data_IF_116690123520
#
_entry.id   IF_116690123520
#
_cell.length_a   1.000
_cell.length_b   1.000
_cell.length_c   1.000
_cell.angle_alpha   90.00
_cell.angle_beta   90.00
_cell.angle_gamma   90.00
#
_symmetry.space_group_name_H-M   'P 1'
#
loop_
_entity.id
_entity.type
_entity.pdbx_description
1 polymer ?
#
# COMPACT_ATOMS: atom_id res chain seq x y z
N UNK A 1 20.27 -17.11 10.19
CA UNK A 1 18.62 -17.44 10.66
C UNK A 1 18.24 -16.81 8.93
N UNK A 2 17.74 -17.61 8.52
CA UNK A 2 17.04 -17.60 7.15
C UNK A 2 15.49 -16.56 6.91
N UNK A 3 16.03 -15.52 6.60
CA UNK A 3 14.92 -14.40 5.98
C UNK A 3 14.19 -14.92 5.00
N UNK A 4 14.03 -16.41 4.61
CA UNK A 4 12.94 -16.76 3.34
C UNK A 4 11.82 -16.65 3.85
N UNK A 5 11.06 -16.87 5.36
CA UNK A 5 9.88 -17.43 5.40
C UNK A 5 8.63 -16.67 5.94
N UNK A 6 9.18 -15.57 5.99
CA UNK A 6 7.75 -13.95 5.97
C UNK A 6 6.73 -13.75 4.80
N UNK A 7 7.61 -13.91 3.46
CA UNK A 7 6.34 -13.47 2.32
C UNK A 7 5.10 -14.45 1.47
N UNK A 8 5.05 -15.81 2.64
CA UNK A 8 3.95 -16.45 2.04
C UNK A 8 2.21 -16.33 2.81
N UNK A 9 2.68 -15.51 3.62
CA UNK A 9 1.13 -15.15 4.14
C UNK A 9 0.45 -13.82 3.45
N UNK A 10 0.47 -13.46 2.64
CA UNK A 10 -0.16 -12.43 1.96
C UNK A 10 -0.71 -13.03 0.30
N UNK A 11 -0.16 -14.67 0.58
CA UNK A 11 -0.72 -14.97 -0.90
C UNK A 11 -1.69 -15.73 -1.50
N UNK A 12 -2.31 -15.81 -0.49
CA UNK A 12 -3.41 -17.03 0.19
C UNK A 12 -4.78 -16.07 -0.36
N UNK A 13 -5.32 -14.53 -0.56
CA UNK A 13 -5.94 -13.93 -0.88
C UNK A 13 -6.55 -13.18 -1.83
N UNK A 14 -5.73 -13.44 -3.11
CA UNK A 14 -6.12 -13.01 -4.42
C UNK A 14 -6.91 -14.17 -5.68
N UNK A 15 -7.47 -15.12 -4.97
CA UNK A 15 -7.95 -16.21 -5.40
C UNK A 15 -9.94 -16.63 -5.36
N UNK A 16 -10.04 -15.73 -4.65
CA UNK A 16 -12.14 -15.38 -4.66
C UNK A 16 -12.64 -14.70 -5.14
N UNK A 17 -12.50 -14.18 -6.36
CA UNK A 17 -13.42 -13.91 -7.42
C UNK A 17 -13.64 -13.56 -8.53
N UNK A 18 -13.25 -14.93 -9.43
CA UNK A 18 -13.34 -15.59 -10.77
C UNK A 18 -14.25 -16.20 -10.45
N UNK A 19 -15.71 -16.59 -10.66
CA UNK A 19 -16.67 -17.57 -11.39
C UNK A 19 -18.10 -16.96 -11.80
N UNK A 20 -17.95 -15.90 -12.06
CA UNK A 20 -19.26 -15.84 -12.87
C UNK A 20 -18.84 -14.72 -14.21
N UNK A 21 -19.15 -15.12 -15.16
CA UNK A 21 -19.10 -14.34 -16.25
C UNK A 21 -17.99 -14.05 -17.44
N UNK A 22 -18.30 -15.23 -18.34
CA UNK A 22 -17.27 -15.34 -19.46
C UNK A 22 -18.41 -14.78 -20.46
N UNK A 23 -18.46 -13.39 -20.36
CA UNK A 23 -18.59 -12.77 -21.87
C UNK A 23 -18.01 -12.77 -23.09
N UNK A 24 -18.47 -12.94 -23.54
CA UNK A 24 -16.82 -12.82 -25.38
C UNK A 24 -16.58 -11.54 -25.72
N UNK A 25 -15.28 -11.11 -25.26
CA UNK A 25 -14.96 -9.71 -25.98
C UNK A 25 -14.40 -9.94 -27.33
N UNK A 26 -15.00 -9.32 -28.37
CA UNK A 26 -14.63 -9.21 -29.62
C UNK A 26 -13.23 -8.03 -29.64
N UNK A 27 -12.47 -8.34 -30.50
CA UNK A 27 -11.38 -7.66 -31.19
C UNK A 27 -11.88 -6.81 -31.24
N UNK A 28 -11.74 -5.47 -30.64
CA UNK A 28 -11.22 -4.01 -31.34
C UNK A 28 -10.10 -3.84 -32.02
N UNK A 29 -10.42 -2.92 -33.08
CA UNK A 29 -9.49 -3.15 -34.37
C UNK A 29 -8.55 -1.33 -33.25
N UNK A 30 -7.42 -1.44 -34.21
CA UNK A 30 -6.27 -0.47 -33.89
C UNK A 30 -6.82 1.09 -34.17
N UNK A 31 -6.69 1.59 -32.82
CA UNK A 31 -7.30 3.28 -33.11
C UNK A 31 -6.11 3.73 -33.52
N UNK A 32 -5.79 4.19 -35.21
CA UNK A 32 -5.10 5.25 -35.63
C UNK A 32 -5.15 6.68 -34.94
N UNK A 33 -4.78 7.46 -33.92
CA UNK A 33 -4.28 8.51 -33.63
C UNK A 33 -3.16 9.19 -33.95
N UNK A 34 -3.59 10.35 -34.63
CA UNK A 34 -3.34 11.92 -35.36
C UNK A 34 -1.76 12.17 -34.68
N UNK A 35 -1.01 12.08 -35.45
CA UNK A 35 0.50 12.62 -34.80
C UNK A 35 0.64 14.39 -34.35
N UNK A 36 -0.37 15.10 -34.73
CA UNK A 36 -0.71 16.31 -34.82
C UNK A 36 -0.75 17.50 -33.18
N UNK A 37 -1.39 16.40 -32.37
CA UNK A 37 -2.27 17.28 -31.11
C UNK A 37 -1.43 17.82 -30.20
N UNK A 38 -0.86 19.28 -30.42
CA UNK A 38 -0.02 19.50 -28.97
C UNK A 38 -0.77 19.29 -28.12
N UNK A 39 0.00 18.77 -26.56
CA UNK A 39 -0.31 18.44 -25.51
C UNK A 39 -0.26 20.29 -24.78
N UNK A 40 -1.36 20.46 -24.96
CA UNK A 40 -1.93 21.20 -23.95
C UNK A 40 -1.22 21.27 -22.26
N UNK A 41 -0.89 22.72 -21.69
CA UNK A 41 -0.08 22.56 -20.62
C UNK A 41 -1.04 21.89 -19.49
N UNK A 42 0.01 20.73 -19.12
CA UNK A 42 -0.61 20.21 -17.54
C UNK A 42 -1.33 20.73 -16.97
N UNK A 43 -2.82 20.58 -17.10
CA UNK A 43 -3.67 21.12 -15.28
C UNK A 43 -3.20 20.68 -14.32
N UNK A 44 -2.55 21.78 -13.51
CA UNK A 44 -2.14 21.23 -12.08
C UNK A 44 -2.98 20.50 -11.39
N UNK A 45 -1.95 19.23 -11.33
CA UNK A 45 -2.66 17.91 -11.12
C UNK A 45 -3.20 17.89 -9.60
N UNK A 46 -4.11 18.44 -8.65
CA UNK A 46 -4.23 18.90 -7.20
C UNK A 46 -4.20 17.00 -7.13
N UNK A 47 -3.45 16.79 -5.82
CA UNK A 47 -2.90 15.53 -5.45
C UNK A 47 -4.63 15.34 -4.88
N UNK A 48 -5.04 13.90 -5.60
CA UNK A 48 -6.39 13.52 -5.26
C UNK A 48 -6.72 13.64 -3.96
N UNK A 49 -6.11 13.58 -3.03
CA UNK A 49 -6.22 12.66 -1.74
C UNK A 49 -5.88 13.33 -0.46
N UNK A 50 -4.90 14.57 -0.73
CA UNK A 50 -4.39 15.28 0.64
C UNK A 50 -4.79 15.48 2.29
N UNK A 51 -6.35 15.75 1.73
CA UNK A 51 -6.82 15.94 2.99
C UNK A 51 -7.29 14.39 3.31
N UNK A 52 -7.63 13.39 2.63
CA UNK A 52 -8.08 11.95 3.35
C UNK A 52 -6.49 11.38 3.90
N UNK A 53 -5.84 11.78 3.32
CA UNK A 53 -4.34 11.44 3.64
C UNK A 53 -4.02 11.92 5.52
N UNK A 54 -4.32 12.95 5.46
CA UNK A 54 -4.54 13.74 6.74
C UNK A 54 -5.26 13.33 7.57
N UNK A 55 -6.68 13.03 7.01
CA UNK A 55 -7.10 12.69 8.12
C UNK A 55 -6.78 11.08 9.06
N UNK A 56 -6.44 10.33 7.60
CA UNK A 56 -6.35 8.81 7.72
C UNK A 56 -5.27 8.96 8.82
N UNK A 57 -4.38 10.14 9.08
CA UNK A 57 -2.94 9.83 10.01
C UNK A 57 -3.69 11.24 11.10
N UNK A 58 -4.39 10.89 11.14
CA UNK A 58 -4.77 11.60 12.85
C UNK A 58 -4.89 10.84 13.79
N UNK A 59 -4.48 9.37 13.70
CA UNK A 59 -5.04 8.58 14.86
C UNK A 59 -6.32 8.22 15.38
N UNK A 60 -6.01 7.24 16.33
CA UNK A 60 -7.69 7.20 16.78
C UNK A 60 -8.58 6.05 15.94
N UNK A 61 -9.71 5.67 16.36
CA UNK A 61 -10.49 5.11 15.97
C UNK A 61 -11.55 5.65 14.52
N UNK A 62 -11.13 4.90 13.29
CA UNK A 62 -11.54 5.29 11.85
C UNK A 62 -12.91 5.05 11.33
N UNK A 63 -13.88 5.17 11.91
CA UNK A 63 -15.18 4.77 12.11
C UNK A 63 -15.49 6.11 11.08
N UNK A 64 -15.43 7.15 11.91
CA UNK A 64 -15.61 8.54 11.57
C UNK A 64 -15.26 8.79 9.93
N UNK A 65 -14.08 8.81 10.13
CA UNK A 65 -12.63 9.01 8.59
C UNK A 65 -13.73 8.11 7.38
N UNK A 66 -14.22 6.58 8.34
CA UNK A 66 -14.49 6.25 6.65
C UNK A 66 -15.98 6.54 6.17
N UNK A 67 -16.80 6.90 7.17
CA UNK A 67 -17.88 7.54 6.96
C UNK A 67 -17.75 9.15 6.22
N UNK A 68 -16.49 9.66 6.36
CA UNK A 68 -16.48 10.69 5.64
C UNK A 68 -15.71 10.76 4.16
N UNK A 69 -14.75 9.49 4.30
CA UNK A 69 -14.53 9.41 2.84
C UNK A 69 -15.77 8.85 1.63
N UNK A 70 -16.22 7.85 2.40
CA UNK A 70 -17.03 7.46 0.99
C UNK A 70 -18.37 8.54 0.86
N UNK A 71 -18.31 9.85 1.84
CA UNK A 71 -19.14 10.86 1.16
C UNK A 71 -18.14 11.40 0.02
N UNK A 72 -16.77 10.75 -0.43
CA UNK A 72 -15.87 12.36 -1.33
C UNK A 72 -15.06 11.19 -2.13
N UNK A 73 -15.88 10.54 -3.23
CA UNK A 73 -15.38 9.31 -4.08
C UNK A 73 -14.72 9.86 -4.80
N UNK A 74 -14.94 10.67 -5.34
CA UNK A 74 -13.97 12.17 -6.26
C UNK A 74 -12.57 12.04 -5.58
N UNK A 75 -12.35 12.20 -4.48
CA UNK A 75 -11.13 12.29 -3.94
C UNK A 75 -10.65 11.17 -3.54
N UNK A 76 -11.17 9.67 -3.50
CA UNK A 76 -10.84 8.63 -3.88
C UNK A 76 -11.05 7.93 -2.56
N UNK A 77 -12.28 8.38 -1.65
CA UNK A 77 -12.68 7.97 -0.65
C UNK A 77 -13.13 6.74 -0.77
N UNK A 78 -13.85 5.99 -1.55
CA UNK A 78 -14.41 4.59 -1.31
C UNK A 78 -13.09 4.01 -1.31
N UNK A 79 -11.93 3.81 -1.92
CA UNK A 79 -10.54 3.37 -2.01
C UNK A 79 -10.21 3.14 -0.42
N UNK A 80 -10.21 4.24 0.29
CA UNK A 80 -9.85 4.76 1.65
C UNK A 80 -10.77 3.48 2.51
N UNK A 81 -11.88 4.11 2.38
CA UNK A 81 -12.96 3.33 3.38
C UNK A 81 -12.63 1.72 3.16
N UNK A 82 -13.12 1.33 1.80
CA UNK A 82 -12.47 -0.15 1.35
C UNK A 82 -11.44 -1.04 2.37
N UNK A 83 -10.08 0.07 1.85
CA UNK A 83 -8.50 -0.65 2.39
C UNK A 83 -8.84 -0.83 3.97
N UNK A 84 -9.35 -0.01 4.90
CA UNK A 84 -9.47 0.16 6.04
C UNK A 84 -10.07 -1.15 6.77
N UNK A 85 -11.45 -1.45 6.09
CA UNK A 85 -12.44 -2.25 6.17
C UNK A 85 -12.04 -3.55 6.40
N UNK A 86 -11.00 -3.56 5.47
CA UNK A 86 -10.51 -5.24 4.97
C UNK A 86 -9.43 -5.05 5.85
N UNK A 87 -8.53 -4.46 6.11
CA UNK A 87 -7.09 -4.31 7.25
C UNK A 87 -7.74 -4.09 8.75
N UNK A 88 -9.03 -3.70 9.36
CA UNK A 88 -9.86 -4.18 10.72
C UNK A 88 -10.51 -5.42 10.20
N UNK A 89 -10.98 -6.10 9.73
CA UNK A 89 -12.00 -7.60 9.70
C UNK A 89 -10.41 -8.56 9.81
N UNK A 90 -9.16 -7.81 9.16
CA UNK A 90 -8.32 -8.77 9.30
C UNK A 90 -7.34 -8.73 10.59
N UNK A 91 -7.64 -7.98 11.17
CA UNK A 91 -7.35 -7.58 12.24
C UNK A 91 -8.09 -8.23 13.72
N UNK A 92 -9.42 -7.85 13.27
CA UNK A 92 -10.23 -8.75 13.98
C UNK A 92 -10.51 -10.14 14.21
N UNK A 93 -9.90 -10.45 12.92
CA UNK A 93 -10.13 -11.98 12.69
C UNK A 93 -8.67 -13.06 13.78
N UNK A 94 -7.83 -11.89 13.45
CA UNK A 94 -6.22 -12.65 13.87
C UNK A 94 -5.94 -12.81 15.26
N UNK A 95 -6.24 -11.60 15.40
CA UNK A 95 -5.64 -10.50 17.18
C UNK A 95 -7.43 -10.65 17.72
N UNK A 96 -7.85 -11.60 18.86
CA UNK A 96 -8.39 -11.48 19.97
C UNK A 96 -8.16 -10.35 20.28
N UNK A 97 -9.45 -9.81 21.12
CA UNK A 97 -9.41 -8.42 22.02
C UNK A 97 -8.49 -9.31 23.06
N UNK A 98 -7.11 -8.60 23.45
CA UNK A 98 -6.18 -8.28 24.42
C UNK A 98 -7.25 -8.42 25.88
N UNK A 99 -7.18 -9.39 26.70
CA UNK A 99 -8.12 -9.38 28.18
C UNK A 99 -6.76 -8.96 29.04
N UNK A 100 -7.68 -7.37 29.05
CA UNK A 100 -6.89 -6.76 29.85
C UNK A 100 -7.39 -4.99 30.27
N UNK A 101 -7.04 -4.32 30.89
CA UNK A 101 -7.38 -2.73 30.45
C UNK A 101 -6.33 -2.14 29.95
N UNK A 102 -6.79 -1.48 28.58
CA UNK A 102 -6.39 -0.91 27.63
C UNK A 102 -5.11 -0.24 28.64
N UNK A 103 -3.99 -0.23 27.96
CA UNK A 103 -2.84 0.99 28.63
C UNK A 103 -3.69 2.33 28.02
N UNK A 104 -3.21 3.43 29.27
CA UNK A 104 -3.89 4.64 28.84
C UNK A 104 -3.15 5.41 27.85
N UNK A 105 -3.72 5.65 26.77
CA UNK A 105 -3.05 7.06 25.79
C UNK A 105 -2.24 7.95 26.47
N UNK A 106 -0.76 7.73 26.88
CA UNK A 106 -0.22 9.07 26.91
C UNK A 106 0.71 8.83 28.25
N UNK A 107 0.80 7.39 28.72
CA UNK A 107 1.64 6.73 29.31
C UNK A 107 3.05 6.82 28.94
N UNK A 108 4.08 7.48 29.05
CA UNK A 108 5.43 7.60 28.34
C UNK A 108 5.93 6.30 29.11
N UNK A 109 6.28 5.27 27.22
CA UNK A 109 6.76 3.94 27.53
C UNK A 109 8.21 4.36 28.95
N UNK A 110 8.09 3.06 29.64
CA UNK A 110 9.40 3.23 30.46
C UNK A 110 10.99 2.31 29.29
N UNK A 111 11.75 3.07 29.15
CA UNK A 111 13.25 2.72 28.16
C UNK A 111 13.66 1.50 28.28
N UNK A 112 12.97 0.82 28.85
CA UNK A 112 12.51 -0.88 28.56
C UNK A 112 11.47 -1.95 28.99
N UNK A 113 10.18 -1.23 28.60
CA UNK A 113 9.26 -1.99 28.47
C UNK A 113 9.68 -3.72 27.79
N UNK A 114 9.10 -4.36 28.24
CA UNK A 114 9.18 -5.75 28.20
C UNK A 114 8.74 -6.02 27.09
N UNK A 115 9.18 -6.54 25.75
CA UNK A 115 8.58 -6.70 24.30
C UNK A 115 7.00 -7.49 24.14
N UNK A 116 6.62 -7.93 25.42
CA UNK A 116 5.28 -8.37 25.41
C UNK A 116 4.42 -7.16 25.78
N UNK A 117 4.90 -6.40 26.33
CA UNK A 117 4.31 -5.16 26.84
C UNK A 117 4.06 -4.67 25.73
N UNK A 118 5.29 -3.98 24.99
CA UNK A 118 5.27 -2.93 23.46
C UNK A 118 4.65 -3.86 22.42
N UNK A 119 4.57 -5.16 22.38
CA UNK A 119 3.10 -6.24 21.24
C UNK A 119 2.38 -5.89 21.82
N UNK A 120 1.58 -6.09 23.10
CA UNK A 120 0.15 -6.06 23.66
C UNK A 120 -0.35 -4.07 23.36
N UNK A 121 1.09 -3.59 23.69
CA UNK A 121 0.55 -2.14 23.21
C UNK A 121 0.09 -1.86 21.73
N UNK A 122 0.93 -2.37 20.97
CA UNK A 122 0.54 -2.45 19.45
C UNK A 122 -0.60 -3.21 19.41
N UNK A 123 -0.97 -4.28 19.56
CA UNK A 123 -2.21 -4.85 19.25
C UNK A 123 -3.60 -4.13 19.68
N UNK A 124 -3.59 -3.14 21.19
CA UNK A 124 -4.41 -2.64 21.47
C UNK A 124 -4.53 -1.50 20.81
N UNK A 125 -3.52 -0.66 19.79
CA UNK A 125 -2.94 0.28 18.66
C UNK A 125 -4.29 -0.29 17.87
N UNK A 126 -4.59 -1.46 17.23
CA UNK A 126 -4.56 -2.11 16.06
C UNK A 126 -6.25 -2.33 16.20
N UNK A 127 -6.50 -2.71 17.55
CA UNK A 127 -8.13 -2.34 18.01
C UNK A 127 -8.57 -1.30 18.48
N UNK A 128 -8.17 -0.86 18.65
CA UNK A 128 -8.48 1.09 18.83
C UNK A 128 -8.87 1.46 17.47
N UNK A 129 -7.93 1.53 16.52
CA UNK A 129 -8.19 1.92 15.39
C UNK A 129 -9.27 1.37 14.60
N UNK A 130 -9.40 0.01 14.50
CA UNK A 130 -11.19 -0.43 14.28
C UNK A 130 -12.15 -0.67 15.52
N UNK A 131 -12.03 0.26 16.40
CA UNK A 131 -12.86 0.35 17.40
C UNK A 131 -14.29 1.24 16.81
N UNK A 132 -15.86 0.51 17.11
CA UNK A 132 -17.08 1.14 16.42
C UNK A 132 -17.44 0.68 15.32
N UNK A 133 -16.35 -0.57 14.46
CA UNK A 133 -16.76 -1.42 13.34
C UNK A 133 -17.57 -2.77 13.87
N UNK A 134 -19.16 -2.80 13.08
CA UNK A 134 -19.28 -4.10 13.72
C UNK A 134 -18.89 -5.00 12.35
N UNK A 135 -19.43 -5.86 12.86
CA UNK A 135 -18.77 -7.37 11.85
C UNK A 135 -19.61 -7.15 10.44
N UNK A 136 -20.91 -6.63 10.49
CA UNK A 136 -21.28 -5.97 9.16
C UNK A 136 -20.83 -4.97 7.98
N UNK A 137 -20.43 -4.73 9.25
CA UNK A 137 -19.57 -3.00 7.77
C UNK A 137 -18.57 -3.80 7.53
N UNK A 138 -17.67 -5.10 7.77
CA UNK A 138 -16.42 -5.28 7.43
C UNK A 138 -16.95 -6.67 6.40
N UNK A 139 -17.99 -6.91 6.48
CA UNK A 139 -18.69 -7.98 5.67
C UNK A 139 -18.27 -8.10 4.46
N UNK A 140 -17.96 -9.24 3.41
CA UNK A 140 -17.43 -9.39 1.89
C UNK A 140 -19.01 -8.80 0.92
N UNK A 141 -19.96 -8.61 1.65
CA UNK A 141 -20.85 -8.50 0.79
C UNK A 141 -21.05 -6.94 0.85
N UNK A 142 -20.90 -6.59 1.90
CA UNK A 142 -20.63 -5.02 2.20
C UNK A 142 -19.80 -4.40 0.98
N UNK A 143 -18.46 -4.79 1.63
CA UNK A 143 -17.24 -4.14 1.13
C UNK A 143 -17.73 -4.42 -0.86
N UNK A 144 -17.97 -5.40 -0.80
CA UNK A 144 -18.07 -6.11 -2.81
C UNK A 144 -19.33 -4.64 -2.89
N UNK A 145 -20.58 -4.35 -1.97
CA UNK A 145 -21.58 -3.14 -2.70
C UNK A 145 -21.08 -2.10 -2.81
N UNK A 146 -19.96 -1.36 -1.63
CA UNK A 146 -18.66 -0.06 -1.97
C UNK A 146 -18.20 -0.32 -2.86
N UNK A 147 -17.58 -1.11 -3.12
CA UNK A 147 -16.71 -1.58 -4.35
C UNK A 147 -17.65 -1.35 -5.79
N UNK A 148 -18.52 -2.06 -5.82
CA UNK A 148 -19.42 -1.54 -6.78
C UNK A 148 -19.85 -0.17 -7.27
N UNK A 149 -20.12 0.77 -6.01
CA UNK A 149 -20.82 1.54 -5.82
C UNK A 149 -19.97 2.88 -6.27
N UNK A 150 -18.38 2.38 -5.82
CA UNK A 150 -17.30 3.39 -6.31
C UNK A 150 -17.14 3.85 -7.41
N UNK A 151 -16.87 2.62 -8.16
CA UNK A 151 -16.65 2.22 -9.68
C UNK A 151 -17.37 2.64 -10.51
N UNK A 152 -19.05 3.08 -9.48
CA UNK A 152 -20.18 3.44 -10.67
C UNK A 152 -19.87 5.04 -10.34
N UNK A 153 -19.67 5.18 -9.51
CA UNK A 153 -19.40 6.53 -8.87
C UNK A 153 -17.92 7.83 -9.36
N UNK A 154 -17.18 6.36 -10.56
CA UNK A 154 -15.90 6.56 -10.64
C UNK A 154 -14.83 7.10 -9.92
N UNK A 155 -15.04 6.34 -8.65
CA UNK A 155 -13.96 6.95 -7.77
C UNK A 155 -12.42 6.69 -8.57
N UNK A 156 -11.47 7.61 -8.51
CA UNK A 156 -10.24 7.16 -9.10
C UNK A 156 -9.31 6.29 -8.85
N UNK A 157 -9.04 6.41 -7.46
CA UNK A 157 -8.08 5.43 -7.37
C UNK A 157 -8.32 4.27 -6.89
N UNK A 158 -9.69 3.82 -6.48
CA UNK A 158 -10.31 2.39 -6.70
C UNK A 158 -10.21 1.81 -8.54
N UNK A 159 -10.67 2.90 -9.22
CA UNK A 159 -10.76 2.47 -10.66
C UNK A 159 -9.78 2.03 -10.78
N UNK A 160 -8.19 2.99 -10.32
CA UNK A 160 -6.75 2.37 -10.64
C UNK A 160 -6.51 0.63 -9.97
N UNK A 161 -6.62 0.72 -8.77
CA UNK A 161 -6.40 -0.19 -8.04
C UNK A 161 -7.47 -1.60 -8.49
N UNK A 162 -8.26 -1.21 -9.41
CA UNK A 162 -9.61 -2.31 -9.98
C UNK A 162 -8.68 -2.66 -11.02
N UNK A 163 -8.25 -1.94 -11.84
CA UNK A 163 -7.43 -2.08 -13.19
C UNK A 163 -6.15 -3.02 -13.01
N UNK A 164 -5.50 -2.63 -11.86
CA UNK A 164 -3.98 -3.23 -11.48
C UNK A 164 -4.54 -4.68 -10.95
N UNK A 165 -5.68 -4.87 -9.87
CA UNK A 165 -6.13 -6.55 -9.79
C UNK A 165 -5.64 -7.37 -11.02
N UNK A 166 -6.64 -6.47 -12.45
CA UNK A 166 -6.75 -7.61 -13.35
C UNK A 166 -5.73 -7.50 -14.05
N UNK A 167 -4.47 -6.51 -14.41
CA UNK A 167 -3.48 -6.24 -14.80
C UNK A 167 -2.36 -6.81 -14.51
N UNK A 168 -1.67 -7.51 -13.38
CA UNK A 168 -1.04 -8.21 -13.41
C UNK A 168 -0.57 -9.67 -14.18
N UNK A 169 -2.08 -9.65 -14.98
CA UNK A 169 -1.68 -11.28 -16.05
C UNK A 169 -1.69 -10.26 -17.28
N UNK A 170 -2.16 -9.30 -17.47
CA UNK A 170 -1.52 -8.61 -18.84
C UNK A 170 -0.46 -8.10 -19.77
N UNK A 171 -0.21 -7.95 -20.49
CA UNK A 171 0.91 -7.72 -21.36
C UNK A 171 1.69 -6.13 -20.56
N UNK A 172 3.29 -6.60 -21.03
CA UNK A 172 3.92 -5.89 -19.86
C UNK A 172 3.80 -4.29 -20.38
N UNK A 173 3.64 -3.60 -21.06
CA UNK A 173 3.08 -2.61 -21.62
C UNK A 173 1.95 -1.80 -20.89
N UNK A 174 0.87 -2.77 -20.89
CA UNK A 174 -0.60 -2.38 -20.29
C UNK A 174 0.46 -1.99 -18.84
N UNK A 175 0.86 -2.98 -18.28
CA UNK A 175 1.32 -3.00 -16.98
C UNK A 175 2.27 -1.82 -16.36
N UNK A 176 3.13 -1.66 -17.80
CA UNK A 176 3.90 -0.30 -17.75
C UNK A 176 2.99 1.05 -17.36
N UNK A 177 2.22 1.36 -18.10
CA UNK A 177 1.04 2.10 -18.26
C UNK A 177 0.07 2.71 -17.19
N UNK A 178 0.27 1.35 -16.36
CA UNK A 178 -0.96 1.57 -15.48
C UNK A 178 0.04 1.70 -14.29
N UNK A 179 1.15 1.03 -14.12
CA UNK A 179 2.45 1.80 -13.00
C UNK A 179 2.71 3.45 -13.43
N UNK A 180 2.86 3.48 -14.41
CA UNK A 180 2.84 5.27 -14.81
C UNK A 180 1.47 6.32 -14.45
N UNK A 181 0.08 5.80 -14.56
CA UNK A 181 -0.55 6.56 -13.67
C UNK A 181 -0.60 6.46 -12.04
N UNK A 182 -0.61 5.43 -11.37
CA UNK A 182 -0.63 4.73 -10.18
C UNK A 182 0.61 5.99 -9.49
N UNK A 183 1.89 5.97 -9.95
CA UNK A 183 2.44 6.55 -9.47
C UNK A 183 2.68 8.39 -9.57
N UNK A 184 1.62 8.68 -10.74
CA UNK A 184 1.69 9.92 -10.96
C UNK A 184 0.44 10.48 -9.93
N UNK A 185 -0.42 9.38 -9.27
CA UNK A 185 -1.07 9.63 -8.32
C UNK A 185 -0.32 10.52 -6.77
N UNK A 186 0.68 10.16 -6.75
CA UNK A 186 1.38 10.58 -5.25
C UNK A 186 0.41 9.64 -4.12
N UNK A 187 -0.51 9.23 -4.47
CA UNK A 187 -1.50 8.84 -3.13
C UNK A 187 -0.34 7.64 -2.96
N UNK A 188 0.09 7.58 -1.44
CA UNK A 188 0.56 7.01 -0.44
C UNK A 188 0.43 5.46 -0.30
N UNK A 189 -0.98 5.41 -0.07
CA UNK A 189 -1.70 3.86 0.22
C UNK A 189 -1.93 3.38 -1.27
N UNK A 190 -2.26 3.72 -2.55
CA UNK A 190 -1.80 3.36 -3.74
C UNK A 190 -0.71 2.86 -4.02
N UNK A 191 0.58 3.49 -3.55
CA UNK A 191 1.73 3.40 -3.73
C UNK A 191 1.97 1.86 -3.27
N UNK A 192 1.59 2.38 -1.50
CA UNK A 192 1.93 0.93 -0.89
C UNK A 192 1.32 -0.22 -1.44
N UNK A 193 0.04 -0.37 -1.32
CA UNK A 193 -0.68 -1.48 -1.54
C UNK A 193 -0.76 -2.12 -3.13
N UNK A 194 -0.63 -0.73 -4.08
CA UNK A 194 -1.16 -1.50 -5.30
C UNK A 194 0.54 -1.40 -6.09
N UNK A 195 1.14 -0.18 -6.63
CA UNK A 195 2.04 -0.04 -7.03
C UNK A 195 3.28 -0.87 -6.89
N UNK A 196 3.61 -1.39 -5.58
CA UNK A 196 4.77 -2.30 -5.41
C UNK A 196 4.36 -3.67 -5.64
N UNK A 197 3.09 -4.23 -5.85
CA UNK A 197 2.95 -5.19 -6.49
C UNK A 197 3.44 -5.27 -8.42
N UNK A 198 2.38 -4.47 -8.90
CA UNK A 198 2.56 -3.94 -10.23
C UNK A 198 4.45 -3.49 -10.35
N UNK A 199 5.01 -3.24 -9.98
CA UNK A 199 6.54 -3.04 -10.07
C UNK A 199 7.45 -4.19 -10.27
N UNK A 200 6.47 -5.19 -10.01
CA UNK A 200 7.54 -6.71 -10.04
C UNK A 200 8.00 -7.43 -11.24
N UNK A 201 8.45 -6.82 -12.32
CA UNK A 201 8.78 -7.35 -13.74
C UNK A 201 9.34 -8.82 -13.53
N UNK A 202 9.34 -9.31 -14.86
CA UNK A 202 10.17 -11.27 -14.64
C UNK A 202 10.98 -10.54 -15.90
N UNK A 203 12.09 -10.89 -15.86
CA UNK A 203 13.14 -10.36 -17.09
C UNK A 203 13.27 -11.09 -18.14
N UNK A 204 13.01 -11.02 -19.12
CA UNK A 204 12.71 -12.07 -20.41
C UNK A 204 13.92 -12.42 -20.86
N UNK A 205 15.45 -12.44 -19.93
CA UNK A 205 16.80 -13.16 -20.01
C UNK A 205 17.07 -14.61 -19.31
N UNK A 206 16.43 -13.56 -18.00
CA UNK A 206 17.09 -14.76 -16.86
C UNK A 206 15.77 -15.46 -16.26
N UNK A 207 14.29 -14.91 -16.74
CA UNK A 207 13.16 -15.69 -16.02
C UNK A 207 13.27 -14.70 -14.48
N UNK A 208 13.93 -13.92 -14.24
CA UNK A 208 14.19 -13.47 -12.42
C UNK A 208 12.96 -12.64 -12.34
N UNK A 209 12.73 -12.79 -11.28
CA UNK A 209 11.45 -11.38 -10.37
C UNK A 209 12.44 -10.47 -9.99
N UNK A 210 11.96 -8.73 -10.69
CA UNK A 210 12.90 -8.14 -9.80
C UNK A 210 11.93 -6.75 -10.49
N UNK A 211 12.94 -5.76 -10.23
CA UNK A 211 12.23 -4.46 -9.62
C UNK A 211 12.94 -3.75 -11.56
N UNK A 212 12.67 -2.98 -12.02
CA UNK A 212 13.37 -2.24 -12.62
C UNK A 212 13.71 -0.69 -12.68
N UNK A 213 14.38 0.27 -12.25
CA UNK A 213 14.32 1.28 -11.97
C UNK A 213 15.70 2.21 -12.53
N UNK A 214 15.64 3.34 -12.91
CA UNK A 214 16.59 3.92 -14.10
C UNK A 214 17.35 3.07 -14.61
N UNK A 215 16.64 2.11 -16.01
CA UNK A 215 16.81 1.51 -16.69
C UNK A 215 17.87 0.01 -16.17
N UNK A 216 17.69 -0.03 -14.60
CA UNK A 216 18.76 -0.71 -13.95
C UNK A 216 17.67 -1.93 -13.78
N UNK A 217 17.76 -3.47 -13.80
CA UNK A 217 16.90 -4.76 -13.09
C UNK A 217 17.87 -4.73 -11.58
N UNK A 218 16.68 -4.88 -10.97
CA UNK A 218 17.41 -5.39 -9.47
C UNK A 218 16.26 -6.48 -8.91
N UNK A 219 16.73 -7.82 -8.87
CA UNK A 219 16.39 -9.12 -8.83
C UNK A 219 15.75 -9.38 -7.69
N UNK A 220 14.69 -9.51 -7.02
CA UNK A 220 14.47 -9.95 -5.82
C UNK A 220 14.80 -10.76 -4.87
N UNK A 221 14.95 -11.59 -5.10
CA UNK A 221 16.33 -12.51 -4.86
C UNK A 221 17.64 -12.65 -4.33
N UNK A 222 18.25 -11.39 -5.29
CA UNK A 222 19.87 -11.05 -4.78
C UNK A 222 19.99 -9.83 -4.25
N UNK A 223 18.85 -8.64 -4.17
CA UNK A 223 18.98 -7.10 -4.28
C UNK A 223 17.26 -6.80 -3.36
N UNK A 224 17.55 -7.22 -2.27
CA UNK A 224 15.98 -6.46 -1.42
C UNK A 224 16.22 -5.34 -0.93
N UNK A 225 16.68 -4.57 -1.74
CA UNK A 225 17.42 -2.88 -1.35
C UNK A 225 16.07 -2.10 -2.44
N UNK A 226 16.21 -2.58 -3.08
CA UNK A 226 14.89 -2.03 -4.23
C UNK A 226 13.40 -2.28 -3.43
N UNK A 227 13.24 -3.32 -2.81
CA UNK A 227 11.98 -3.85 -2.07
C UNK A 227 12.03 -3.05 -0.58
N UNK A 228 13.26 -2.61 0.25
CA UNK A 228 13.04 -1.69 1.06
C UNK A 228 12.73 -0.54 0.86
N UNK A 229 13.22 -0.31 -0.26
CA UNK A 229 13.44 1.41 -0.78
C UNK A 229 11.81 1.71 -0.92
N UNK A 230 11.21 0.87 -2.25
CA UNK A 230 9.41 0.98 -2.09
C UNK A 230 8.66 0.50 -1.29
N UNK A 231 9.09 0.01 0.00
CA UNK A 231 8.53 0.36 1.47
C UNK A 231 8.73 1.34 2.18
N UNK A 232 9.36 2.43 1.84
CA UNK A 232 9.71 3.33 2.12
C UNK A 232 8.65 4.56 1.49
N UNK A 233 8.79 4.29 0.46
CA UNK A 233 7.63 5.50 -0.51
C UNK A 233 6.96 6.10 0.26
N UNK A 234 6.14 5.30 0.71
CA UNK A 234 4.30 5.89 1.33
C UNK A 234 4.88 7.17 2.10
N UNK A 235 5.81 7.07 2.85
CA UNK A 235 6.34 7.79 3.83
C UNK A 235 6.69 9.17 3.33
N UNK A 236 7.56 9.06 2.48
CA UNK A 236 7.54 10.61 1.62
C UNK A 236 6.75 11.07 0.62
N UNK A 237 5.40 10.24 0.79
CA UNK A 237 4.61 10.90 -0.33
C UNK A 237 3.75 11.18 1.21
N UNK A 238 3.65 11.15 2.32
CA UNK A 238 3.14 12.12 3.26
C UNK A 238 2.29 10.75 4.31
N UNK A 239 2.28 9.55 4.27
CA UNK A 239 2.22 8.47 5.02
C UNK A 239 2.91 8.79 6.27
N UNK A 240 2.03 8.84 7.59
CA UNK A 240 2.59 8.48 8.99
C UNK A 240 3.18 7.29 8.97
N UNK A 241 4.60 6.68 8.84
CA UNK A 241 4.91 5.55 8.70
C UNK A 241 5.63 5.03 10.31
N UNK A 242 4.86 5.34 11.70
CA UNK A 242 5.24 5.12 12.52
C UNK A 242 4.01 4.48 13.57
N UNK A 243 4.41 4.16 14.32
CA UNK A 243 3.70 3.01 15.52
C UNK A 243 2.27 3.44 15.86
N UNK A 244 1.97 5.08 15.25
CA UNK A 244 1.29 5.67 15.35
C UNK A 244 -0.32 5.07 14.68
N UNK A 245 0.12 5.01 13.25
CA UNK A 245 -0.97 5.07 12.55
C UNK A 245 -0.69 3.88 11.42
N UNK A 246 0.70 3.27 11.18
CA UNK A 246 1.57 2.56 10.30
C UNK A 246 1.05 0.67 10.70
N UNK A 247 -0.31 0.35 9.85
CA UNK A 247 -0.56 -1.25 10.16
C UNK A 247 0.64 -2.26 9.94
N UNK A 248 1.83 -1.80 9.19
CA UNK A 248 2.38 -2.86 8.99
C UNK A 248 3.82 -3.29 10.21
N UNK A 249 4.17 -1.89 10.81
CA UNK A 249 5.14 -1.63 11.92
C UNK A 249 4.12 -2.44 12.97
N UNK A 250 2.59 -1.63 13.00
CA UNK A 250 1.90 -2.04 14.45
C UNK A 250 1.75 -3.84 14.41
N UNK A 251 1.27 -4.32 12.77
CA UNK A 251 1.19 -5.88 12.44
C UNK A 251 2.17 -6.56 13.28
N UNK A 252 3.69 -6.19 12.64
CA UNK A 252 4.41 -7.12 12.99
C UNK A 252 5.15 -6.81 14.64
N UNK A 253 4.83 -5.93 15.02
CA UNK A 253 4.89 -5.83 16.55
C UNK A 253 4.06 -6.35 17.38
N UNK A 254 3.05 -6.26 16.93
CA UNK A 254 1.53 -7.00 17.69
C UNK A 254 1.80 -8.88 17.49
N UNK A 255 2.72 -9.06 16.76
CA UNK A 255 2.72 -10.75 16.01
C UNK A 255 4.22 -11.20 17.17
N UNK A 256 4.95 -10.08 17.49
CA UNK A 256 6.31 -10.26 18.96
C UNK A 256 7.41 -10.05 17.40
N UNK A 257 7.07 -9.87 16.65
CA UNK A 257 8.39 -9.15 16.13
C UNK A 257 9.29 -8.07 16.47
N UNK A 258 9.74 -7.30 16.04
CA UNK A 258 10.27 -5.97 16.19
C UNK A 258 9.29 -4.75 15.99
N UNK A 259 9.66 -3.94 17.19
CA UNK A 259 8.62 -2.79 17.27
C UNK A 259 9.06 -1.91 16.77
N UNK A 260 10.07 -1.39 15.96
CA UNK A 260 10.05 -0.26 14.84
C UNK A 260 9.35 1.04 15.63
N UNK A 261 10.19 2.07 15.63
CA UNK A 261 9.41 3.37 15.82
C UNK A 261 9.45 4.00 14.48
N UNK A 262 9.44 3.31 13.89
CA UNK A 262 9.44 3.72 12.10
C UNK A 262 9.43 3.04 10.87
N UNK A 263 9.76 3.39 10.00
CA UNK A 263 9.53 2.07 8.87
C UNK A 263 10.87 2.50 8.49
N UNK A 264 11.63 3.65 8.48
CA UNK A 264 13.27 3.96 8.29
C UNK A 264 14.32 2.90 9.54
N UNK A 265 13.34 2.73 10.51
CA UNK A 265 14.26 2.20 11.80
C UNK A 265 13.91 0.52 11.68
N UNK A 266 13.26 0.25 11.09
CA UNK A 266 12.59 -1.08 10.86
C UNK A 266 13.98 -1.66 9.72
N UNK A 267 14.12 -0.59 8.34
CA UNK A 267 14.79 -0.70 7.62
C UNK A 267 16.13 -1.09 7.73
N UNK A 268 16.83 -0.27 9.25
CA UNK A 268 18.09 -0.01 9.37
C UNK A 268 18.25 -1.64 10.10
N UNK A 269 17.33 -1.60 11.19
CA UNK A 269 17.47 -2.96 11.94
C UNK A 269 17.46 -4.41 11.10
N UNK A 270 16.99 -4.22 10.38
CA UNK A 270 16.59 -5.58 9.04
C UNK A 270 18.10 -5.72 7.66
N UNK A 271 19.12 -4.74 8.12
CA UNK A 271 20.39 -4.11 7.12
C UNK A 271 21.41 -3.53 8.49
N UNK A 272 21.32 -4.36 9.86
CA UNK A 272 22.14 -3.81 10.91
C UNK A 272 23.55 -4.49 10.98
N UNK A 273 23.39 -5.33 10.03
CA UNK A 273 24.70 -5.98 9.67
C UNK A 273 25.58 -5.49 8.57
N UNK A 274 25.22 -4.53 7.80
CA UNK A 274 25.25 -3.88 6.15
C UNK A 274 24.85 -2.52 6.30
N UNK A 275 25.70 -1.82 6.90
CA UNK A 275 25.17 -0.16 6.73
C UNK A 275 25.83 0.40 5.78
N UNK A 276 26.48 -0.14 5.14
CA UNK A 276 26.57 0.26 3.39
C UNK A 276 25.35 -0.45 2.64
N UNK A 277 24.64 -1.37 2.50
CA UNK A 277 22.90 -1.36 2.63
C UNK A 277 22.41 -0.81 2.81
N UNK A 278 22.45 -0.20 3.87
CA UNK A 278 21.16 0.75 4.64
C UNK A 278 21.72 2.24 3.67
N UNK A 279 22.99 2.26 3.24
CA UNK A 279 22.75 3.70 2.78
C UNK A 279 22.37 3.45 1.29
N UNK A 280 22.68 2.45 0.37
CA UNK A 280 22.24 2.30 -0.55
C UNK A 280 20.38 2.35 -0.79
N UNK A 281 19.98 1.46 0.21
CA UNK A 281 18.63 1.50 0.32
C UNK A 281 17.66 3.15 0.59
N UNK A 282 18.97 3.52 1.29
CA UNK A 282 18.32 5.08 1.44
C UNK A 282 18.36 6.24 0.72
N UNK A 283 19.30 6.16 -0.25
CA UNK A 283 19.86 6.58 -1.61
C UNK A 283 18.92 6.32 -3.02
N UNK A 284 18.55 4.93 -2.75
CA UNK A 284 17.18 4.49 -3.85
C UNK A 284 16.14 5.55 -3.33
N UNK A 285 15.87 5.23 -1.79
CA UNK A 285 14.39 5.87 -1.95
C UNK A 285 14.36 7.00 -2.48
N UNK A 286 15.29 7.70 -1.88
CA UNK A 286 15.42 9.39 -2.04
C UNK A 286 15.36 9.38 -3.44
N UNK A 287 16.33 8.53 -4.35
CA UNK A 287 15.69 9.15 -5.80
C UNK A 287 14.55 8.66 -6.60
N UNK A 288 13.66 7.20 -5.86
CA UNK A 288 12.65 7.02 -6.66
C UNK A 288 11.17 7.83 -6.16
N UNK A 289 11.47 8.50 -4.92
CA UNK A 289 10.71 9.37 -4.15
C UNK A 289 10.47 10.58 -5.15
N UNK A 290 12.22 11.25 -5.26
CA UNK A 290 12.39 12.39 -6.37
C UNK A 290 11.96 12.18 -7.70
N UNK A 291 11.73 11.32 -8.27
CA UNK A 291 11.38 10.14 -9.35
C UNK A 291 9.45 10.80 -9.24
N UNK A 292 9.19 10.55 -8.42
CA UNK A 292 7.93 10.04 -8.40
C UNK A 292 7.38 12.06 -8.20
N UNK A 293 7.80 12.64 -7.09
CA UNK A 293 7.82 13.81 -7.27
C UNK A 293 8.21 15.09 -8.70
N UNK A 294 9.28 14.37 -9.45
CA UNK A 294 9.31 14.85 -10.68
C UNK A 294 8.53 14.56 -11.67
N UNK A 295 7.40 13.51 -11.51
CA UNK A 295 6.99 13.21 -12.74
C UNK A 295 7.75 12.48 -13.60
N UNK A 296 9.22 11.85 -13.14
CA UNK A 296 9.71 11.23 -13.73
C UNK A 296 9.91 9.71 -14.13
N UNK A 297 7.95 9.12 -13.85
CA UNK A 297 7.89 8.05 -13.43
C UNK A 297 8.37 6.92 -14.41
N UNK A 298 8.70 7.32 -15.90
CA UNK A 298 9.60 6.23 -16.74
C UNK A 298 10.92 5.84 -16.20
N UNK A 299 11.07 6.17 -14.77
CA UNK A 299 12.46 5.58 -14.35
C UNK A 299 11.84 4.22 -13.64
N UNK A 300 10.48 3.97 -13.57
CA UNK A 300 10.27 2.83 -12.99
C UNK A 300 9.86 1.51 -14.30
N UNK A 301 10.32 1.78 -15.26
CA UNK A 301 9.80 1.31 -16.75
C UNK A 301 10.51 0.13 -17.81
#
# INVERSE_FOLDING_TARGET
MNLRTTHRLGLAFALLLLAAGVGMLQAGTPDTRDPGEAMAPASSSTVLSVDLIEAYNQGGGLRDFIQRALARPEAGGVFYATQILRKCRTVLAAMPAPKGPAPSPGAAAPDAAPQADTALAAANTLHSRCAGLSPDDMADDRIARLVADGLHRKDPLLTMATHAGTSTYQAPERRSSLLFDLMATRDPLLVQDVASRIAVRTDPQTGARGYRFDGTFYPQVSDAGVDLAFYLLPCGLGLDCTPRTDWDLLIRCANGFECATSRQAHVAAVLRGDPAAYERVMEMYRRMLAAIQGGQIASFI
#
